data_IF_160348589814
#
_entry.id   IF_160348589814
#
_cell.length_a   1.000
_cell.length_b   1.000
_cell.length_c   1.000
_cell.angle_alpha   90.00
_cell.angle_beta   90.00
_cell.angle_gamma   90.00
#
_symmetry.space_group_name_H-M   'P 1'
#
loop_
_entity.id
_entity.type
_entity.pdbx_description
1 polymer ?
#
# COMPACT_ATOMS: atom_id res chain seq x y z
N UNK A 1 -3.99 27.21 15.62
CA UNK A 1 -4.60 25.78 16.20
C UNK A 1 -3.35 24.99 16.28
N UNK A 2 -3.58 24.23 17.06
CA UNK A 2 -2.59 22.88 17.09
C UNK A 2 -2.92 21.85 16.08
N UNK A 3 -2.40 21.58 14.95
CA UNK A 3 -2.91 20.72 14.35
C UNK A 3 -2.12 19.21 14.73
N UNK A 4 -3.39 18.33 15.57
CA UNK A 4 -2.61 16.98 15.88
C UNK A 4 -2.89 15.72 15.48
N UNK A 5 -2.21 15.08 14.45
CA UNK A 5 -2.76 14.34 14.09
C UNK A 5 -2.02 12.80 15.07
N UNK A 6 -2.28 12.81 16.06
CA UNK A 6 -2.32 11.86 16.75
C UNK A 6 -3.48 10.51 16.33
N UNK A 7 -4.67 11.52 16.07
CA UNK A 7 -6.10 9.98 16.00
C UNK A 7 -5.41 9.23 14.37
N UNK A 8 -4.76 9.86 13.68
CA UNK A 8 -4.64 9.70 12.08
C UNK A 8 -3.62 8.42 11.95
N UNK A 9 -2.20 8.53 13.27
CA UNK A 9 -1.27 8.15 13.84
C UNK A 9 -1.65 6.53 14.22
N UNK A 10 -2.70 7.12 15.16
CA UNK A 10 -3.15 5.87 15.76
C UNK A 10 -4.23 4.61 15.19
N UNK A 11 -5.03 5.72 13.75
CA UNK A 11 -5.37 4.79 12.99
C UNK A 11 -5.16 4.30 11.97
N UNK A 12 -3.73 4.51 11.47
CA UNK A 12 -2.38 3.90 10.72
C UNK A 12 -2.00 2.74 11.56
N UNK A 13 -1.66 2.60 12.77
CA UNK A 13 -1.32 2.00 13.41
C UNK A 13 -2.41 0.78 13.21
N UNK A 14 -3.37 0.55 13.71
CA UNK A 14 -4.36 -0.08 13.66
C UNK A 14 -4.65 -0.59 12.20
N UNK A 15 -4.30 -0.58 11.22
CA UNK A 15 -4.93 -0.67 10.09
C UNK A 15 -3.56 -2.04 9.92
N UNK A 16 -2.07 -1.14 10.23
CA UNK A 16 -1.31 -1.72 9.99
C UNK A 16 -1.06 -3.34 10.98
N UNK A 17 -1.27 -3.33 12.09
CA UNK A 17 -1.63 -4.56 13.30
C UNK A 17 -2.34 -5.62 12.81
N UNK A 18 -3.63 -4.92 12.10
CA UNK A 18 -5.25 -5.77 11.42
C UNK A 18 -4.75 -6.68 10.12
N UNK A 19 -3.44 -5.56 9.18
CA UNK A 19 -3.07 -6.55 7.75
C UNK A 19 -1.97 -7.36 8.44
N UNK A 20 -0.97 -6.84 9.24
CA UNK A 20 -0.17 -8.08 9.71
C UNK A 20 -0.39 -9.57 10.60
N UNK A 21 -1.68 -9.32 11.16
CA UNK A 21 -2.08 -10.15 11.70
C UNK A 21 -3.11 -11.28 10.68
N UNK A 22 -3.88 -10.80 9.99
CA UNK A 22 -4.45 -11.11 8.95
C UNK A 22 -3.28 -11.93 7.92
N UNK A 23 -2.02 -11.37 7.51
CA UNK A 23 -1.26 -11.81 6.92
C UNK A 23 -0.10 -13.33 7.55
N UNK A 24 -0.28 -12.96 8.78
CA UNK A 24 0.26 -14.06 9.54
C UNK A 24 -0.80 -15.28 9.76
N UNK A 25 -2.04 -15.24 9.68
CA UNK A 25 -2.97 -16.22 9.82
C UNK A 25 -2.86 -16.74 8.36
N UNK A 26 -3.16 -16.08 7.22
CA UNK A 26 -3.41 -16.55 6.13
C UNK A 26 -1.95 -17.21 6.04
N UNK A 27 -0.90 -17.14 5.94
CA UNK A 27 0.49 -17.62 5.25
C UNK A 27 0.32 -19.25 6.56
N UNK A 28 0.16 -18.92 7.76
CA UNK A 28 0.35 -20.13 8.39
C UNK A 28 -1.03 -21.14 8.00
N UNK A 29 -1.99 -20.84 7.45
CA UNK A 29 -2.68 -21.53 7.16
C UNK A 29 -2.42 -22.44 5.42
N UNK A 30 -2.10 -21.56 4.90
CA UNK A 30 -1.36 -21.76 3.57
C UNK A 30 0.03 -22.81 3.36
N UNK A 31 0.51 -22.86 4.35
CA UNK A 31 2.24 -23.25 5.04
C UNK A 31 1.18 -24.37 5.73
N UNK A 32 0.38 -24.77 6.31
CA UNK A 32 -0.14 -26.13 7.24
C UNK A 32 -0.81 -27.02 5.76
N UNK A 33 -1.39 -26.35 4.71
CA UNK A 33 -2.24 -26.80 3.71
C UNK A 33 -1.22 -27.84 2.65
N UNK A 34 0.02 -26.65 2.60
CA UNK A 34 1.42 -27.33 1.62
C UNK A 34 1.63 -28.60 1.94
N UNK A 35 1.34 -28.98 3.02
CA UNK A 35 2.02 -30.37 4.12
C UNK A 35 1.16 -31.61 3.50
N UNK A 36 -0.03 -31.13 2.81
CA UNK A 36 -1.15 -31.85 2.68
C UNK A 36 -1.15 -32.63 0.76
N UNK A 37 -0.93 -31.41 0.03
CA UNK A 37 -0.87 -31.44 -1.82
C UNK A 37 0.32 -31.01 -2.48
N UNK A 38 -0.04 -32.12 -3.55
CA UNK A 38 1.03 -31.57 -4.41
C UNK A 38 1.43 -30.36 -5.12
N UNK A 39 0.90 -29.12 -4.99
CA UNK A 39 0.34 -28.01 -5.53
C UNK A 39 1.78 -27.28 -5.25
N UNK A 40 2.74 -27.24 -4.00
CA UNK A 40 3.72 -26.52 -3.52
C UNK A 40 4.55 -25.41 -4.07
N UNK A 41 4.43 -25.03 -5.33
CA UNK A 41 5.04 -24.34 -5.90
C UNK A 41 3.82 -22.78 -6.33
N UNK A 42 2.74 -22.86 -6.56
CA UNK A 42 1.43 -22.16 -6.55
C UNK A 42 1.62 -21.51 -5.28
N UNK A 43 1.77 -21.90 -4.32
CA UNK A 43 1.45 -21.62 -2.69
C UNK A 43 2.52 -21.44 -1.95
N UNK A 44 3.61 -21.40 -2.75
CA UNK A 44 4.80 -20.39 -2.19
C UNK A 44 4.41 -19.20 -3.24
N UNK A 45 4.63 -19.14 -4.09
CA UNK A 45 4.46 -18.00 -5.03
C UNK A 45 3.48 -16.96 -4.28
N UNK A 46 2.10 -17.29 -3.91
CA UNK A 46 1.13 -17.07 -3.49
C UNK A 46 1.77 -16.22 -2.00
N UNK A 47 2.34 -16.84 -1.11
CA UNK A 47 2.64 -16.56 0.44
C UNK A 47 4.12 -15.48 -0.33
N UNK A 48 5.61 -15.90 -0.72
CA UNK A 48 5.96 -14.82 -1.11
C UNK A 48 5.52 -13.57 -1.67
N UNK A 49 4.84 -13.51 -2.14
CA UNK A 49 3.59 -12.42 -2.89
C UNK A 49 2.91 -11.77 -1.58
N UNK A 50 2.28 -12.51 -0.91
CA UNK A 50 1.57 -12.07 0.27
C UNK A 50 2.40 -11.23 1.29
N UNK A 51 3.70 -11.94 1.41
CA UNK A 51 4.71 -10.89 2.40
C UNK A 51 5.53 -10.03 1.83
N UNK A 52 5.60 -9.85 0.28
CA UNK A 52 6.27 -8.76 -0.05
C UNK A 52 5.08 -7.91 0.09
N UNK A 53 4.11 -7.88 -0.42
CA UNK A 53 2.88 -6.88 0.05
C UNK A 53 2.56 -6.41 1.26
N UNK A 54 2.88 -7.12 2.26
CA UNK A 54 2.92 -6.79 3.69
C UNK A 54 4.15 -5.78 3.74
N UNK A 55 5.55 -6.45 3.83
CA UNK A 55 5.97 -5.36 3.86
C UNK A 55 6.09 -4.14 3.17
N UNK A 56 5.54 -4.02 1.79
CA UNK A 56 5.10 -2.91 0.54
C UNK A 56 4.40 -1.76 1.60
N UNK A 57 3.06 -2.34 2.38
CA UNK A 57 2.31 -1.52 3.24
C UNK A 57 2.70 -0.84 4.77
N UNK A 58 3.79 -1.61 5.09
CA UNK A 58 4.36 -1.37 6.27
C UNK A 58 5.50 -0.25 5.67
N UNK A 59 5.77 -0.11 4.79
CA UNK A 59 6.93 1.22 3.90
C UNK A 59 6.11 2.07 3.72
N UNK A 60 4.99 2.21 3.29
CA UNK A 60 3.72 3.11 3.04
C UNK A 60 3.27 3.56 4.18
N UNK A 61 3.09 2.73 5.17
CA UNK A 61 2.55 3.54 6.50
C UNK A 61 3.87 4.64 7.12
N UNK A 62 5.49 3.83 6.91
CA UNK A 62 5.96 5.01 7.86
C UNK A 62 6.44 6.33 6.67
N UNK A 63 6.22 6.27 5.53
CA UNK A 63 5.93 7.13 4.85
C UNK A 63 4.82 8.65 5.07
N UNK A 64 3.76 7.55 5.22
CA UNK A 64 2.42 8.27 5.94
C UNK A 64 2.68 9.13 6.79
N UNK A 65 3.31 8.45 8.19
CA UNK A 65 4.23 8.80 9.18
C UNK A 65 4.48 10.13 9.51
N UNK A 66 5.32 9.89 8.20
CA UNK A 66 6.83 11.06 8.00
C UNK A 66 5.92 12.36 7.91
N UNK A 67 4.51 12.16 6.73
CA UNK A 67 3.68 13.13 6.68
C UNK A 67 3.44 13.87 7.39
N UNK A 68 2.41 13.11 8.47
CA UNK A 68 1.97 13.33 9.68
C UNK A 68 2.92 14.07 10.74
N UNK A 69 3.48 13.84 10.74
CA UNK A 69 5.04 14.47 11.40
C UNK A 69 5.03 15.44 11.06
N UNK A 70 5.31 15.91 9.53
CA UNK A 70 5.27 17.25 8.70
C UNK A 70 4.00 18.14 8.97
N UNK A 71 2.95 17.74 9.30
CA UNK A 71 1.84 18.07 9.37
C UNK A 71 1.94 18.78 11.00
N UNK A 72 2.31 18.18 11.70
CA UNK A 72 1.90 18.50 13.41
C UNK A 72 3.35 19.67 13.18
N UNK A 73 4.08 19.37 12.50
CA UNK A 73 5.52 20.73 12.46
C UNK A 73 4.93 22.14 11.84
N UNK A 74 3.74 21.98 10.78
CA UNK A 74 3.81 22.78 9.66
C UNK A 74 4.42 23.07 9.07
N UNK A 75 5.16 21.83 8.53
CA UNK A 75 6.27 22.08 7.16
C UNK A 75 5.67 20.97 6.14
N UNK A 76 4.45 20.22 5.91
CA UNK A 76 3.96 19.40 5.16
C UNK A 76 4.35 20.28 3.36
N UNK A 77 4.52 21.91 3.46
CA UNK A 77 4.67 22.51 2.27
C UNK A 77 6.18 22.48 1.84
N UNK A 78 6.84 21.53 2.04
CA UNK A 78 8.12 21.20 2.20
C UNK A 78 8.77 20.31 0.79
N UNK A 79 10.54 19.98 0.63
CA UNK A 79 10.80 19.13 -0.71
C UNK A 79 10.80 17.51 0.25
N UNK A 80 10.86 17.98 1.38
CA UNK A 80 10.95 15.89 2.07
C UNK A 80 9.02 15.37 2.14
N UNK A 81 8.30 16.41 2.28
CA UNK A 81 6.50 15.76 2.21
C UNK A 81 6.99 15.74 0.59
N UNK A 82 7.06 16.70 -0.21
CA UNK A 82 7.08 15.63 -1.48
C UNK A 82 7.65 14.48 -1.72
N UNK A 83 9.13 14.17 -1.04
CA UNK A 83 9.50 13.11 -1.27
C UNK A 83 8.89 12.06 -0.77
N UNK A 84 8.36 12.59 -0.47
CA UNK A 84 7.41 11.06 0.87
C UNK A 84 5.99 11.23 -0.31
N UNK A 85 5.10 11.44 -0.37
CA UNK A 85 4.30 12.05 -1.47
C UNK A 85 5.02 10.78 -2.35
N UNK A 86 6.18 10.86 -3.11
CA UNK A 86 6.37 10.73 -4.62
C UNK A 86 6.99 8.90 -4.19
N UNK A 87 7.18 8.57 -2.62
CA UNK A 87 7.35 7.50 -2.37
C UNK A 87 5.99 6.85 -2.38
N UNK A 88 5.36 7.17 -1.87
CA UNK A 88 3.68 6.87 -1.44
C UNK A 88 3.70 6.14 -3.18
N UNK A 89 3.14 6.69 -4.03
CA UNK A 89 2.76 6.69 -5.40
C UNK A 89 3.80 5.43 -5.72
N UNK A 90 5.01 5.61 -6.10
CA UNK A 90 5.57 4.39 -6.25
C UNK A 90 5.57 3.17 -5.84
N UNK A 91 5.32 3.70 -4.24
CA UNK A 91 4.96 2.10 -3.22
C UNK A 91 3.73 1.47 -3.92
N UNK A 92 2.41 2.44 -4.02
CA UNK A 92 1.53 1.69 -4.17
C UNK A 92 1.37 0.63 -5.74
N UNK A 93 2.26 1.56 -6.40
CA UNK A 93 2.42 1.01 -7.61
C UNK A 93 2.89 -0.58 -8.03
N UNK A 94 4.13 -0.52 -6.91
CA UNK A 94 5.24 -1.52 -6.43
C UNK A 94 3.81 -3.25 -5.92
N UNK A 95 2.45 -2.25 -5.03
CA UNK A 95 1.80 -3.18 -4.79
C UNK A 95 1.13 -3.86 -5.60
N UNK A 96 0.62 -2.95 -6.73
CA UNK A 96 -0.02 -3.24 -7.67
C UNK A 96 0.84 -4.74 -8.43
N UNK A 97 1.98 -4.19 -9.00
CA UNK A 97 2.40 -5.55 -9.70
C UNK A 97 2.74 -6.50 -8.61
N UNK A 98 2.99 -6.84 -7.40
CA UNK A 98 3.16 -7.70 -6.37
C UNK A 98 1.55 -8.89 -6.32
N UNK A 99 0.73 -7.66 -6.21
CA UNK A 99 -1.00 -8.05 -6.39
C UNK A 99 -1.03 -9.18 -7.87
N UNK A 100 -0.41 -8.70 -8.74
CA UNK A 100 -0.54 -9.32 -10.00
C UNK A 100 0.07 -11.10 -9.64
N UNK A 101 0.98 -10.71 -9.19
CA UNK A 101 1.94 -12.50 -8.58
C UNK A 101 1.30 -13.26 -8.32
N UNK A 102 0.04 -12.69 -7.76
CA UNK A 102 -1.16 -13.37 -6.68
C UNK A 102 -2.31 -14.36 -7.43
N UNK A 103 -2.36 -13.71 -8.73
CA UNK A 103 -3.32 -14.45 -9.82
C UNK A 103 -3.44 -15.85 -10.28
N UNK A 104 -2.21 -16.35 -10.59
CA UNK A 104 -1.96 -17.97 -10.66
C UNK A 104 -2.68 -18.56 -9.79
N UNK A 105 -2.57 -18.18 -8.37
CA UNK A 105 -3.08 -18.86 -7.93
C UNK A 105 -4.24 -19.04 -7.39
N UNK A 106 -4.93 -17.81 -7.51
CA UNK A 106 -6.38 -17.48 -7.76
C UNK A 106 -6.97 -18.11 -8.97
N UNK A 107 -6.42 -18.08 -10.02
CA UNK A 107 -6.88 -19.13 -10.98
C UNK A 107 -7.01 -20.24 -10.95
N UNK A 108 -6.05 -20.87 -10.15
CA UNK A 108 -6.26 -22.20 -9.95
C UNK A 108 -6.98 -22.52 -8.93
N UNK A 109 -7.62 -21.80 -8.02
CA UNK A 109 -8.52 -21.70 -7.19
C UNK A 109 -9.89 -22.00 -7.56
N UNK A 110 -9.87 -20.94 -8.59
CA UNK A 110 -11.16 -20.66 -9.62
C UNK A 110 -11.51 -21.67 -10.48
N UNK A 111 -11.07 -22.20 -11.08
CA UNK A 111 -10.72 -23.49 -12.17
C UNK A 111 -11.38 -24.69 -10.99
N UNK A 112 -10.28 -25.15 -9.72
CA UNK A 112 -11.02 -26.23 -8.56
C UNK A 112 -11.86 -26.12 -8.31
N UNK A 113 -12.32 -24.96 -7.74
CA UNK A 113 -13.69 -24.37 -7.35
C UNK A 113 -14.95 -24.22 -8.08
N UNK A 114 -14.55 -24.91 -9.63
CA UNK A 114 -15.98 -23.78 -10.46
C UNK A 114 -16.49 -22.84 -10.32
N UNK A 115 -15.57 -21.85 -9.53
CA UNK A 115 -15.76 -20.18 -9.46
C UNK A 115 -15.27 -19.77 -10.19
N UNK A 116 -15.78 -18.84 -11.67
CA UNK A 116 -15.07 -18.39 -12.75
C UNK A 116 -14.98 -17.02 -11.65
N UNK A 117 -15.93 -16.80 -10.85
CA UNK A 117 -16.49 -15.35 -10.75
C UNK A 117 -15.34 -14.93 -9.55
N UNK A 118 -14.69 -15.63 -9.35
CA UNK A 118 -13.58 -15.23 -8.38
C UNK A 118 -12.17 -14.73 -9.01
N UNK A 119 -11.90 -14.98 -10.30
CA UNK A 119 -11.33 -14.42 -11.37
C UNK A 119 -11.24 -12.73 -11.17
N UNK A 120 -12.47 -12.56 -11.61
CA UNK A 120 -12.93 -11.04 -11.80
C UNK A 120 -13.19 -10.07 -10.82
N UNK A 121 -13.54 -10.37 -9.26
CA UNK A 121 -13.63 -10.32 -7.89
C UNK A 121 -12.19 -9.81 -7.44
N UNK A 122 -11.41 -10.96 -7.33
CA UNK A 122 -9.66 -10.73 -6.83
C UNK A 122 -9.25 -9.73 -8.40
N UNK A 123 -9.62 -9.63 -9.34
CA UNK A 123 -9.24 -9.00 -10.40
C UNK A 123 -9.16 -7.36 -10.27
N UNK A 124 -10.70 -6.93 -9.83
CA UNK A 124 -11.06 -5.57 -9.29
C UNK A 124 -10.49 -5.34 -8.28
N UNK A 125 -10.08 -5.84 -6.92
CA UNK A 125 -9.36 -5.47 -5.53
C UNK A 125 -7.62 -5.46 -6.16
N UNK A 126 -6.87 -5.93 -7.07
CA UNK A 126 -6.05 -5.76 -7.84
C UNK A 126 -5.86 -4.48 -8.45
N UNK A 127 -6.89 -3.46 -8.83
CA UNK A 127 -6.65 -2.45 -9.27
C UNK A 127 -6.84 -1.48 -8.40
N UNK A 128 -7.59 -1.59 -7.31
CA UNK A 128 -7.30 -0.57 -6.66
C UNK A 128 -5.96 0.56 -6.16
N UNK A 129 -4.80 -0.24 -5.69
CA UNK A 129 -3.41 0.27 -5.48
C UNK A 129 -2.99 0.97 -6.58
N UNK A 130 -3.37 0.83 -8.04
CA UNK A 130 -3.73 1.82 -9.13
C UNK A 130 -4.20 3.03 -8.98
N UNK A 131 -5.41 3.00 -8.56
CA UNK A 131 -6.61 4.23 -8.64
C UNK A 131 -5.79 5.16 -7.45
N UNK A 132 -5.33 4.48 -6.60
CA UNK A 132 -4.78 5.35 -5.27
C UNK A 132 -3.36 5.88 -5.38
N UNK A 133 -2.57 5.27 -6.32
CA UNK A 133 -1.57 5.36 -7.05
C UNK A 133 -1.68 6.46 -8.09
N UNK A 134 -2.83 6.86 -8.88
CA UNK A 134 -3.53 8.06 -9.66
C UNK A 134 -4.09 9.12 -8.59
N UNK A 135 -4.30 8.77 -7.65
CA UNK A 135 -4.93 9.62 -7.10
C UNK A 135 -3.45 10.49 -6.45
N UNK A 136 -2.70 9.91 -5.53
CA UNK A 136 -1.48 10.59 -4.79
C UNK A 136 -1.01 11.24 -6.15
N UNK A 137 -0.44 10.54 -7.19
CA UNK A 137 0.12 11.20 -8.52
C UNK A 137 -0.33 12.88 -8.45
N UNK A 138 -2.16 13.05 -8.34
CA UNK A 138 -2.31 14.32 -8.79
C UNK A 138 -2.61 14.86 -7.09
N UNK A 139 -1.92 14.61 -6.08
CA UNK A 139 -1.76 15.43 -4.98
C UNK A 139 -0.07 15.76 -4.98
N UNK A 140 0.73 14.79 -5.98
CA UNK A 140 1.90 15.44 -5.63
C UNK A 140 2.38 16.52 -6.91
N UNK A 141 1.54 16.63 -7.69
CA UNK A 141 1.31 17.94 -8.68
C UNK A 141 0.94 19.30 -7.99
N UNK A 142 -0.24 19.04 -7.46
CA UNK A 142 -0.62 19.87 -6.45
C UNK A 142 0.77 20.16 -4.87
N UNK A 143 0.82 19.43 -4.25
CA UNK A 143 2.18 20.18 -3.69
C UNK A 143 3.33 20.45 -4.15
N UNK A 144 3.75 20.27 -5.63
CA UNK A 144 5.12 21.05 -6.06
C UNK A 144 4.26 21.97 -6.61
N UNK A 145 3.17 22.38 -7.24
CA UNK A 145 2.60 23.74 -7.31
C UNK A 145 2.51 24.98 -5.96
N UNK A 146 2.11 24.09 -4.71
CA UNK A 146 2.26 24.74 -3.72
C UNK A 146 3.61 25.38 -3.01
N UNK A 147 4.57 24.48 -3.17
CA UNK A 147 5.80 24.56 -2.95
C UNK A 147 5.96 25.57 -3.59
N UNK A 148 6.13 25.40 -4.80
CA UNK A 148 6.65 27.01 -5.51
C UNK A 148 6.44 28.26 -5.61
N UNK A 149 4.47 28.36 -5.21
CA UNK A 149 3.95 29.60 -4.54
C UNK A 149 4.77 30.05 -3.14
N UNK A 150 5.08 28.93 -2.83
CA UNK A 150 5.65 29.76 -1.30
C UNK A 150 6.84 30.34 -1.59
N UNK A 151 7.40 29.18 -2.32
CA UNK A 151 9.04 30.06 -2.50
C UNK A 151 9.14 31.18 -3.11
N UNK A 152 8.28 31.70 -4.33
CA UNK A 152 8.58 32.79 -4.82
C UNK A 152 7.63 33.77 -4.00
N UNK A 153 6.61 33.36 -3.12
CA UNK A 153 6.40 34.69 -2.12
C UNK A 153 7.58 35.26 -0.80
N UNK A 154 8.21 34.40 -0.29
CA UNK A 154 9.30 34.34 0.55
C UNK A 154 10.91 34.59 0.16
N UNK A 155 10.98 35.06 -1.44
CA UNK A 155 11.22 35.90 -2.11
C UNK A 155 11.72 37.18 -2.09
N UNK A 156 10.16 37.46 -2.08
CA UNK A 156 9.58 39.23 -2.76
C UNK A 156 9.16 39.79 -1.52
N UNK A 157 9.35 39.40 -0.16
CA UNK A 157 9.41 39.95 1.08
C UNK A 157 10.75 40.93 1.39
#
# INVERSE_FOLDING_TARGET
>A
MKIKTTLLKLVTAVIDLIFLMFGFILSTLLFLSIRRHTIFGLQLMMILSFLIGCLLILVISYYLYKIFFLIDKHNFFSITALHSVRMIRYLFIAVFVVLLGIMPFVYYLADQGDAPGLILIVGAVIFLPLAIAAFVSAMEQILVNSIKMKDENDLTI
#
